data_IF_531962725356
#
_entry.id   IF_531962725356
#
_cell.length_a   1.000
_cell.length_b   1.000
_cell.length_c   1.000
_cell.angle_alpha   90.00
_cell.angle_beta   90.00
_cell.angle_gamma   90.00
#
_symmetry.space_group_name_H-M   'P 1'
#
loop_
_entity.id
_entity.type
_entity.pdbx_description
1 polymer ?
#
# COMPACT_ATOMS: atom_id res chain seq x y z
N UNK A 1 -3.19 6.37 -20.85
CA UNK A 1 -2.48 6.67 -19.39
C UNK A 1 -1.87 5.62 -18.55
N UNK A 2 -0.61 5.69 -18.05
CA UNK A 2 -0.12 4.80 -17.45
C UNK A 2 -0.71 4.70 -16.22
N UNK A 3 -1.28 2.86 -16.43
CA UNK A 3 -2.20 2.56 -15.26
C UNK A 3 -0.96 2.98 -13.74
N UNK A 4 -1.37 3.59 -12.48
CA UNK A 4 -0.70 3.56 -11.46
C UNK A 4 0.04 2.40 -10.43
N UNK A 5 1.40 2.72 -10.44
CA UNK A 5 2.00 1.79 -9.97
C UNK A 5 2.08 1.62 -8.22
N UNK A 6 1.81 0.42 -7.27
CA UNK A 6 2.37 0.39 -5.73
C UNK A 6 3.71 0.15 -5.70
N UNK A 7 4.27 0.72 -5.13
CA UNK A 7 5.54 -0.44 -4.49
C UNK A 7 5.25 -0.34 -2.89
N UNK A 8 5.78 -1.94 -2.65
CA UNK A 8 5.71 -2.58 -0.59
C UNK A 8 7.52 -3.03 -0.84
N UNK A 9 7.84 -1.97 -0.56
CA UNK A 9 9.76 -2.07 0.10
C UNK A 9 9.45 -2.66 1.42
N UNK A 10 9.50 -4.04 1.43
CA UNK A 10 9.94 -4.50 2.61
C UNK A 10 10.99 -5.16 3.08
N UNK A 11 11.77 -5.56 4.48
CA UNK A 11 12.71 -5.69 4.81
C UNK A 11 12.52 -7.74 5.16
N UNK A 12 13.45 -8.18 3.88
CA UNK A 12 13.49 -9.53 3.93
C UNK A 12 14.48 -10.78 5.08
N UNK A 13 15.08 -9.91 5.99
CA UNK A 13 15.82 -10.24 7.35
C UNK A 13 14.49 -10.41 8.51
N UNK A 14 13.75 -9.37 8.67
CA UNK A 14 12.42 -8.78 9.10
C UNK A 14 11.45 -10.02 9.35
N UNK A 15 10.87 -11.07 8.16
CA UNK A 15 9.93 -12.05 8.13
C UNK A 15 8.65 -11.22 7.43
N UNK A 16 9.29 -9.70 6.78
CA UNK A 16 7.88 -9.21 6.25
C UNK A 16 7.13 -9.30 4.79
N UNK A 17 7.84 -10.35 4.23
CA UNK A 17 7.42 -10.98 3.13
C UNK A 17 5.78 -11.30 3.32
N UNK A 18 5.65 -11.89 4.00
CA UNK A 18 4.13 -12.28 3.98
C UNK A 18 2.86 -11.01 4.43
N UNK A 19 3.51 -10.36 5.26
CA UNK A 19 2.38 -9.09 6.02
C UNK A 19 2.51 -8.16 4.09
N UNK A 20 3.86 -7.96 3.18
CA UNK A 20 3.72 -7.35 2.49
C UNK A 20 2.67 -7.90 0.72
N UNK A 21 3.10 -8.97 1.61
CA UNK A 21 2.31 -10.06 -0.02
C UNK A 21 0.56 -9.78 0.03
N UNK A 22 0.26 -9.99 1.79
CA UNK A 22 -0.86 -9.84 2.01
C UNK A 22 -1.71 -8.70 1.43
N UNK A 23 -0.80 -7.83 1.87
CA UNK A 23 -1.14 -6.04 1.59
C UNK A 23 -1.64 -6.17 -0.09
N UNK A 24 -0.41 -6.35 -0.64
CA UNK A 24 -0.43 -6.39 -1.79
C UNK A 24 -1.70 -6.70 -2.53
N UNK A 25 -2.04 -8.03 -2.17
CA UNK A 25 -3.37 -8.49 -2.11
C UNK A 25 -4.69 -8.03 -2.17
N UNK A 26 -4.50 -7.50 -1.11
CA UNK A 26 -5.77 -6.56 -0.41
C UNK A 26 -5.76 -4.79 -1.31
N UNK A 27 -5.20 -4.69 -2.23
CA UNK A 27 -4.57 -3.65 -2.94
C UNK A 27 -5.32 -3.81 -4.17
N UNK A 28 -4.63 -5.11 -4.47
CA UNK A 28 -5.23 -5.28 -6.41
C UNK A 28 -6.45 -5.86 -6.29
N UNK A 29 -7.23 -6.66 -4.90
CA UNK A 29 -8.51 -7.05 -5.01
C UNK A 29 -9.26 -6.18 -5.14
N UNK A 30 -8.82 -4.55 -4.39
CA UNK A 30 -9.65 -3.36 -3.66
C UNK A 30 -9.72 -2.64 -5.29
N UNK A 31 -8.74 -1.93 -5.71
CA UNK A 31 -8.07 -1.50 -7.07
C UNK A 31 -7.97 -1.98 -8.39
N UNK A 32 -8.61 -3.19 -8.97
CA UNK A 32 -8.85 -4.40 -9.42
C UNK A 32 -8.48 -3.73 -11.00
N UNK A 33 -9.23 -2.58 -11.29
CA UNK A 33 -9.67 -1.35 -12.58
C UNK A 33 -8.48 -0.67 -12.36
N UNK A 34 -8.00 -0.01 -11.34
CA UNK A 34 -7.54 1.46 -11.28
C UNK A 34 -5.50 0.86 -11.11
N UNK A 35 -5.19 0.03 -10.73
CA UNK A 35 -4.22 -0.06 -10.71
C UNK A 35 -3.31 -1.21 -11.80
N UNK A 36 -1.99 -0.47 -12.31
CA UNK A 36 -1.53 -1.50 -13.20
C UNK A 36 -0.70 -2.66 -12.58
N UNK A 37 -0.33 -2.32 -11.26
CA UNK A 37 0.47 -3.66 -10.90
C UNK A 37 1.02 -2.99 -8.99
N UNK A 38 1.34 -3.88 -8.18
CA UNK A 38 1.86 -3.55 -7.02
C UNK A 38 3.19 -4.19 -7.10
N UNK A 39 3.76 -3.86 -6.56
CA UNK A 39 5.89 -4.10 -6.85
C UNK A 39 5.65 -4.80 -5.22
N UNK A 40 6.33 -6.01 -4.83
CA UNK A 40 7.47 -6.20 -3.63
C UNK A 40 8.71 -5.64 -4.02
N UNK A 41 9.26 -5.42 -3.38
CA UNK A 41 10.75 -5.04 -3.20
C UNK A 41 11.43 -5.29 -1.83
N UNK A 42 12.25 -6.23 -2.53
CA UNK A 42 13.24 -6.68 -1.54
C UNK A 42 14.51 -5.63 -0.82
N UNK A 43 14.14 -5.51 0.45
CA UNK A 43 15.07 -4.34 1.06
C UNK A 43 15.35 -5.08 2.23
N UNK A 44 16.48 -4.17 3.58
CA UNK A 44 17.36 -4.83 4.68
C UNK A 44 17.05 -3.36 5.65
N UNK A 45 17.32 -4.06 6.95
CA UNK A 45 17.61 -2.54 7.73
C UNK A 45 15.85 -1.89 8.34
N UNK A 46 15.21 -3.04 7.93
CA UNK A 46 13.72 -2.47 9.13
C UNK A 46 12.51 -1.69 8.26
N UNK A 47 13.29 -2.01 6.69
CA UNK A 47 12.74 -0.73 6.19
C UNK A 47 11.10 -1.82 5.84
N UNK A 48 10.13 -0.23 5.32
CA UNK A 48 8.40 -0.97 5.42
C UNK A 48 7.81 0.13 4.45
N UNK A 49 8.28 0.26 3.64
CA UNK A 49 7.84 1.62 2.88
C UNK A 49 6.32 1.00 1.76
N UNK A 50 5.90 2.46 1.50
CA UNK A 50 4.64 2.18 0.72
C UNK A 50 4.39 3.26 -0.31
N UNK A 51 4.76 2.98 -1.14
CA UNK A 51 4.75 4.44 -2.58
C UNK A 51 3.52 3.68 -3.69
N UNK A 52 2.95 5.09 -4.04
CA UNK A 52 2.02 4.91 -5.27
C UNK A 52 2.94 6.01 -6.49
N UNK A 53 2.88 5.79 -7.55
CA UNK A 53 4.10 6.60 -8.52
C UNK A 53 5.33 7.13 -7.89
N UNK A 54 5.57 7.09 -7.02
CA UNK A 54 7.10 7.29 -6.33
C UNK A 54 7.01 8.60 -5.14
N UNK A 55 5.45 8.69 -4.74
CA UNK A 55 4.93 9.50 -3.79
C UNK A 55 4.51 8.48 -2.46
N UNK A 56 6.17 9.15 -1.55
CA UNK A 56 5.78 8.02 -0.46
C UNK A 56 4.27 8.11 0.28
N UNK A 57 3.81 7.18 0.33
CA UNK A 57 2.57 7.06 1.61
C UNK A 57 2.28 6.45 3.07
N UNK A 58 3.18 5.71 3.01
CA UNK A 58 3.89 4.98 4.55
C UNK A 58 5.07 5.12 4.77
N UNK A 59 5.78 5.27 5.70
CA UNK A 59 6.97 4.60 6.01
C UNK A 59 7.07 4.16 7.73
N UNK A 60 7.27 2.88 8.04
CA UNK A 60 6.98 2.47 9.34
C UNK A 60 7.87 3.33 10.18
N UNK A 61 9.16 3.55 9.90
CA UNK A 61 9.82 4.75 10.99
C UNK A 61 9.06 5.94 10.82
N UNK A 62 8.69 6.59 10.26
CA UNK A 62 8.13 7.63 10.16
C UNK A 62 6.63 7.54 10.88
N UNK A 63 5.61 6.64 10.86
CA UNK A 63 4.44 6.49 10.85
C UNK A 63 3.96 5.61 12.19
N UNK A 64 4.99 4.80 12.69
CA UNK A 64 4.76 4.07 13.72
C UNK A 64 4.12 2.76 13.57
N UNK A 65 5.14 2.01 12.93
CA UNK A 65 4.54 0.68 12.25
C UNK A 65 4.21 0.37 11.23
N UNK A 66 3.27 -0.80 11.12
CA UNK A 66 2.35 -0.97 9.94
C UNK A 66 1.23 -0.48 9.64
N UNK A 67 0.59 0.21 8.84
CA UNK A 67 -0.75 0.16 8.33
C UNK A 67 -1.80 -0.52 8.63
N UNK A 68 -2.79 -0.65 9.62
CA UNK A 68 -4.13 -1.45 9.39
C UNK A 68 -4.37 -1.25 7.76
N UNK A 69 -5.05 -1.82 7.38
CA UNK A 69 -5.56 -2.38 6.09
C UNK A 69 -6.50 -0.99 5.38
N UNK A 70 -7.85 -0.86 6.30
CA UNK A 70 -8.51 0.23 5.81
C UNK A 70 -8.06 1.50 5.58
N UNK A 71 -6.40 2.21 6.78
CA UNK A 71 -6.05 2.99 6.68
C UNK A 71 -4.86 2.78 5.18
N UNK A 72 -4.42 2.24 4.89
CA UNK A 72 -3.84 1.45 3.66
C UNK A 72 -4.76 1.95 2.45
N UNK A 73 -6.26 1.09 2.43
CA UNK A 73 -6.81 1.16 1.41
C UNK A 73 -6.97 2.68 1.09
N UNK A 74 -7.19 3.86 2.14
CA UNK A 74 -7.32 5.10 2.18
C UNK A 74 -6.53 5.59 1.24
N UNK A 75 -5.28 5.67 1.83
CA UNK A 75 -4.45 6.42 1.67
C UNK A 75 -3.54 6.27 0.20
N UNK A 76 -4.10 4.68 -0.49
CA UNK A 76 -4.08 4.01 -2.24
C UNK A 76 -4.84 5.25 -2.75
N UNK A 77 -5.99 5.50 -2.44
CA UNK A 77 -7.67 5.57 -2.65
C UNK A 77 -7.06 7.22 -2.95
N UNK A 78 -6.63 8.09 -2.12
CA UNK A 78 -6.13 9.43 -2.29
C UNK A 78 -5.48 9.90 -3.02
N UNK A 79 -4.34 8.56 -3.60
CA UNK A 79 -3.42 8.87 -4.24
C UNK A 79 -4.06 8.89 -5.95
N UNK A 80 -4.75 7.37 -6.17
CA UNK A 80 -4.74 6.70 -7.71
C UNK A 80 -6.01 6.94 -8.01
N UNK A 81 -6.99 7.10 -7.34
CA UNK A 81 -8.81 7.17 -7.33
C UNK A 81 -9.20 8.39 -6.41
N UNK A 82 -8.93 9.21 -6.47
CA UNK A 82 -9.86 9.95 -5.07
C UNK A 82 -11.32 10.39 -5.40
N UNK A 83 -11.99 10.18 -6.50
CA UNK A 83 -13.07 9.59 -6.42
C UNK A 83 -14.13 8.90 -6.06
N UNK A 84 -13.03 7.72 -6.00
CA UNK A 84 -13.77 6.29 -5.74
C UNK A 84 -14.02 6.06 -3.78
N UNK A 85 -15.72 5.86 -3.76
CA UNK A 85 -16.07 5.57 -2.68
C UNK A 85 -15.43 4.06 -2.07
N UNK A 86 -15.39 3.89 -1.02
CA UNK A 86 -14.55 2.81 -0.59
C UNK A 86 -15.31 1.41 0.45
N UNK A 87 -16.77 2.71 0.45
CA UNK A 87 -17.98 1.93 1.30
C UNK A 87 -17.92 1.69 2.71
N UNK A 88 -17.48 0.68 3.29
CA UNK A 88 -17.10 0.37 4.81
C UNK A 88 -15.82 0.87 5.07
N UNK A 89 -15.04 0.88 4.23
CA UNK A 89 -13.49 1.38 4.49
C UNK A 89 -13.57 2.98 4.79
N UNK A 90 -14.31 3.53 4.12
CA UNK A 90 -14.76 5.11 4.34
C UNK A 90 -15.40 5.53 5.45
N UNK A 91 -16.29 4.86 5.84
CA UNK A 91 -17.02 5.23 7.61
C UNK A 91 -16.18 5.10 9.00
N UNK A 92 -16.04 5.92 9.48
CA UNK A 92 -15.33 6.09 10.34
C UNK A 92 -15.98 5.58 11.48
N UNK A 93 -15.88 4.65 12.46
CA UNK A 93 -16.61 3.45 13.38
C UNK A 93 -16.66 4.48 14.45
#
# INVERSE_FOLDING_TARGET
>A
MSSPRVTITYCTQCNWLLRAGWMAQELLQTFAAELGEVALVPGTGGIFQIEADGQLLWDRARDGGFPDIVALKRLVRDAVAPDRDLGHADRSR
#
